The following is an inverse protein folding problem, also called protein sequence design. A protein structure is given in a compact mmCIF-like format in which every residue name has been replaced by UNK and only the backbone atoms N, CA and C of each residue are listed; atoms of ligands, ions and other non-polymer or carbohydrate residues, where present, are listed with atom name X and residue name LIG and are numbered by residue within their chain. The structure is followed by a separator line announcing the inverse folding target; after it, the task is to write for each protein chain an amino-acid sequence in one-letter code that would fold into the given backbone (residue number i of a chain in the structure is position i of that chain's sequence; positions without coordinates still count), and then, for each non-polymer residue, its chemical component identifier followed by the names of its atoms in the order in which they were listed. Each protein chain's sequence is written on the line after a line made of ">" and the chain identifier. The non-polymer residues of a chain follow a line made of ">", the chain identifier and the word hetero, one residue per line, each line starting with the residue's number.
data_IF_492102388814
#
_entry.id   IF_492102388814
#
_cell.length_a   1.000
_cell.length_b   1.000
_cell.length_c   1.000
_cell.angle_alpha   90.00
_cell.angle_beta   90.00
_cell.angle_gamma   90.00
#
_symmetry.space_group_name_H-M   'P 1'
#
loop_
_entity.id
_entity.type
_entity.pdbx_description
1 polymer ?
#
# COMPACT_ATOMS: atom_id res chain seq x y z
N UNK A 1 16.15 -9.73 -31.31
CA UNK A 1 14.97 -9.01 -30.35
C UNK A 1 15.23 -9.29 -29.02
N UNK A 2 15.79 -8.27 -27.99
CA UNK A 2 16.17 -8.77 -26.43
C UNK A 2 14.50 -8.61 -26.05
N UNK A 3 14.15 -9.72 -25.52
CA UNK A 3 12.79 -9.51 -24.90
C UNK A 3 12.80 -9.03 -23.93
N UNK A 4 12.12 -7.30 -23.46
CA UNK A 4 11.71 -6.92 -22.53
C UNK A 4 11.81 -7.80 -20.89
N UNK A 5 12.75 -7.97 -19.86
CA UNK A 5 11.85 -8.94 -18.86
C UNK A 5 11.25 -7.66 -17.69
N UNK A 6 9.81 -7.69 -18.38
CA UNK A 6 8.98 -6.71 -17.26
C UNK A 6 9.11 -7.86 -16.50
N UNK A 7 10.01 -7.59 -15.62
CA UNK A 7 9.75 -7.78 -13.90
C UNK A 7 8.20 -7.55 -13.38
N UNK A 8 7.25 -8.61 -13.87
CA UNK A 8 6.07 -8.48 -12.64
C UNK A 8 6.75 -9.27 -11.57
N UNK A 9 7.12 -8.77 -11.18
CA UNK A 9 7.04 -8.94 -9.42
C UNK A 9 5.50 -9.05 -8.82
N UNK A 10 5.28 -10.44 -8.87
CA UNK A 10 4.54 -11.08 -8.50
C UNK A 10 3.79 -10.09 -7.06
N UNK A 11 2.50 -9.03 -6.85
CA UNK A 11 1.97 -8.69 -5.80
C UNK A 11 2.14 -9.22 -4.67
N UNK A 12 2.62 -9.15 -3.56
CA UNK A 12 2.76 -9.97 -2.29
C UNK A 12 1.94 -9.35 -1.23
N UNK A 13 1.01 -10.58 -0.86
CA UNK A 13 -0.16 -10.12 -0.38
C UNK A 13 0.05 -10.38 1.05
N UNK A 14 -0.42 -8.74 1.97
CA UNK A 14 -0.25 -8.83 3.22
C UNK A 14 -1.88 -9.76 4.01
N UNK A 15 -1.44 -10.04 4.63
CA UNK A 15 -2.98 -10.45 5.43
C UNK A 15 -2.55 -9.81 6.70
N UNK A 16 -3.87 -8.68 6.24
CA UNK A 16 -3.80 -7.82 7.78
C UNK A 16 -4.98 -8.32 8.51
N UNK A 17 -4.90 -8.64 10.00
CA UNK A 17 -5.85 -8.53 11.10
C UNK A 17 -6.30 -6.80 11.56
N UNK A 18 -7.42 -5.99 11.03
CA UNK A 18 -7.63 -4.63 11.83
C UNK A 18 -8.57 -5.40 12.76
N UNK A 19 -8.92 -4.55 13.54
CA UNK A 19 -10.26 -4.36 14.43
C UNK A 19 -11.39 -3.83 13.50
N UNK A 20 -12.11 -4.17 13.97
CA UNK A 20 -13.47 -3.63 12.83
C UNK A 20 -13.56 -2.26 12.75
N UNK A 21 -13.75 -1.74 14.01
CA UNK A 21 -13.44 -0.60 14.00
C UNK A 21 -12.86 0.60 12.84
N UNK A 22 -11.46 0.26 12.97
CA UNK A 22 -10.47 0.58 12.26
C UNK A 22 -10.74 -0.08 10.40
N UNK A 23 -10.95 -1.59 10.30
CA UNK A 23 -11.78 -1.72 8.67
C UNK A 23 -12.79 -1.03 8.41
N UNK A 24 -13.65 -0.42 9.48
CA UNK A 24 -14.91 0.72 9.35
C UNK A 24 -14.56 1.70 8.80
N UNK A 25 -13.56 2.51 9.51
CA UNK A 25 -13.34 3.89 9.36
C UNK A 25 -12.42 3.52 7.76
N UNK A 26 -11.70 2.58 7.78
CA UNK A 26 -10.68 2.17 6.57
C UNK A 26 -11.63 2.46 5.33
N UNK A 27 -12.95 1.39 5.50
CA UNK A 27 -14.27 1.42 4.33
C UNK A 27 -14.49 2.94 4.11
N UNK A 28 -15.20 3.79 4.92
CA UNK A 28 -15.17 5.38 4.89
C UNK A 28 -14.34 5.66 4.30
N UNK A 29 -13.10 6.34 4.64
CA UNK A 29 -11.91 6.98 4.16
C UNK A 29 -11.70 6.59 2.35
N UNK A 30 -11.69 4.99 2.28
CA UNK A 30 -11.59 4.51 0.97
C UNK A 30 -12.17 4.90 -0.24
N UNK A 31 -13.92 5.07 0.29
CA UNK A 31 -14.91 4.69 -0.28
C UNK A 31 -14.84 6.82 -0.33
N UNK A 32 -14.62 8.21 0.10
CA UNK A 32 -14.13 9.22 -0.09
C UNK A 32 -13.34 9.10 -1.04
N UNK A 33 -12.11 9.06 -0.82
CA UNK A 33 -11.01 9.12 -1.46
C UNK A 33 -11.35 8.53 -3.09
N UNK A 34 -12.41 7.40 -3.71
CA UNK A 34 -12.63 6.51 -4.99
C UNK A 34 -11.76 6.09 -4.88
N UNK A 35 -10.97 5.39 -4.05
CA UNK A 35 -9.88 4.59 -4.54
C UNK A 35 -10.32 3.02 -3.83
N UNK A 36 -9.30 2.22 -4.06
CA UNK A 36 -9.33 0.45 -3.61
C UNK A 36 -8.74 0.62 -2.01
N UNK A 37 -9.18 -0.48 -1.22
CA UNK A 37 -8.26 -0.85 -0.04
C UNK A 37 -6.66 -1.04 -0.69
N UNK A 38 -6.66 -1.76 -0.93
CA UNK A 38 -5.25 -1.95 -2.02
C UNK A 38 -4.40 -0.93 -2.28
N UNK A 39 -4.73 0.07 -3.11
CA UNK A 39 -4.66 1.05 -3.35
C UNK A 39 -4.00 2.03 -2.27
N UNK A 40 -5.12 2.81 -1.19
CA UNK A 40 -5.01 3.27 -0.59
C UNK A 40 -4.04 2.43 1.06
N UNK A 41 -3.72 1.31 0.57
CA UNK A 41 -2.88 1.02 1.87
C UNK A 41 -1.06 0.98 1.53
N UNK A 42 -1.38 0.75 -0.11
CA UNK A 42 -0.21 0.76 -0.81
C UNK A 42 0.48 2.30 -0.71
N UNK A 43 -0.26 3.00 -0.44
CA UNK A 43 0.20 4.27 -1.11
C UNK A 43 0.53 4.94 0.51
N UNK A 44 -0.22 4.51 1.44
CA UNK A 44 0.18 4.54 2.93
C UNK A 44 1.02 3.97 3.44
N UNK A 45 1.61 2.95 3.24
CA UNK A 45 2.76 2.30 3.18
C UNK A 45 3.97 2.79 2.14
N UNK A 46 3.25 3.19 1.17
CA UNK A 46 4.88 4.16 0.22
C UNK A 46 5.09 5.58 1.14
N UNK A 47 4.37 6.13 1.64
CA UNK A 47 4.69 7.18 2.39
C UNK A 47 5.05 7.24 3.51
N UNK A 48 4.76 5.91 4.27
CA UNK A 48 5.40 5.94 6.16
C UNK A 48 6.47 5.22 5.81
N UNK A 49 6.76 4.20 4.26
CA UNK A 49 7.66 3.11 4.19
C UNK A 49 9.23 3.86 3.13
N UNK A 50 8.89 4.81 2.40
CA UNK A 50 10.14 5.59 2.04
C UNK A 50 10.40 6.35 3.26
N UNK A 51 11.80 5.77 3.11
CA UNK A 51 12.91 6.40 4.25
C UNK A 51 12.91 7.71 3.77
N UNK A 52 12.48 8.84 4.53
CA UNK A 52 12.99 10.08 4.57
C UNK A 52 15.13 10.48 4.19
N UNK A 53 15.08 10.27 3.51
CA UNK A 53 16.86 10.31 3.26
C UNK A 53 17.10 11.26 4.58
N UNK A 54 17.55 10.76 5.31
CA UNK A 54 18.54 10.76 6.52
C UNK A 54 17.27 10.51 8.02
N UNK A 55 18.28 10.06 8.51
CA UNK A 55 19.07 9.73 9.77
C UNK A 55 19.71 8.17 9.76
N UNK A 56 20.24 7.75 9.90
CA UNK A 56 21.22 6.74 10.56
C UNK A 56 22.69 7.58 11.04
N UNK A 57 22.74 8.02 11.82
CA UNK A 57 23.88 8.44 12.78
C UNK A 57 23.92 8.09 14.37
#
# INVERSE_FOLDING_TARGET
>A
MPREKTTHTKPKMIHIRLSEELHQQLRIQVAKENQTIQDWVEQLIDKNVKPGRGKQS
#
